data_IF_858440482164
#
_entry.id   IF_858440482164
#
_cell.length_a   1.000
_cell.length_b   1.000
_cell.length_c   1.000
_cell.angle_alpha   90.00
_cell.angle_beta   90.00
_cell.angle_gamma   90.00
#
_symmetry.space_group_name_H-M   'P 1'
#
loop_
_entity.id
_entity.type
_entity.pdbx_description
1 polymer ?
#
# COMPACT_ATOMS: atom_id res chain seq x y z
N UNK A 1 -13.22 15.09 -17.33
CA UNK A 1 -13.90 16.69 -18.13
C UNK A 1 -13.04 17.80 -16.64
N UNK A 2 -12.54 17.14 -15.61
CA UNK A 2 -11.94 18.55 -14.79
C UNK A 2 -11.01 18.54 -14.52
N UNK A 3 -10.34 17.14 -14.66
CA UNK A 3 -9.04 16.97 -14.98
C UNK A 3 -8.26 17.26 -15.84
N UNK A 4 -8.87 16.68 -17.21
CA UNK A 4 -8.47 17.17 -18.46
C UNK A 4 -7.84 18.34 -18.67
N UNK A 5 -8.79 19.61 -18.22
CA UNK A 5 -8.42 20.50 -18.64
C UNK A 5 -7.66 21.21 -17.45
N UNK A 6 -6.71 20.53 -16.40
CA UNK A 6 -5.86 20.56 -15.79
C UNK A 6 -4.58 20.55 -16.26
N UNK A 7 -4.76 19.38 -16.60
CA UNK A 7 -3.27 18.49 -17.19
C UNK A 7 -3.30 19.49 -18.57
N UNK A 8 -4.27 20.11 -19.26
CA UNK A 8 -3.89 21.07 -20.17
C UNK A 8 -3.34 22.25 -20.38
N UNK A 9 -3.46 22.62 -18.87
CA UNK A 9 -3.21 24.19 -18.33
C UNK A 9 -1.76 23.86 -17.94
N UNK A 10 -1.25 22.64 -17.43
CA UNK A 10 -0.38 22.34 -16.80
C UNK A 10 1.36 22.82 -17.92
N UNK A 11 2.50 22.82 -17.36
CA UNK A 11 3.85 23.09 -18.05
C UNK A 11 4.25 21.34 -17.75
N UNK A 12 4.79 21.03 -18.69
CA UNK A 12 5.47 19.84 -18.97
C UNK A 12 6.35 19.58 -17.20
N UNK A 13 7.15 20.45 -17.26
CA UNK A 13 8.05 20.32 -15.73
C UNK A 13 7.31 19.64 -14.77
N UNK A 14 5.72 21.22 -14.29
CA UNK A 14 4.96 20.72 -13.15
C UNK A 14 3.90 19.02 -13.25
N UNK A 15 3.93 18.68 -14.66
CA UNK A 15 3.51 17.31 -14.76
C UNK A 15 3.83 16.47 -14.29
N UNK A 16 5.40 16.41 -14.41
CA UNK A 16 6.71 15.86 -14.26
C UNK A 16 6.26 16.07 -12.86
N UNK A 17 6.98 17.38 -12.34
CA UNK A 17 7.19 17.04 -10.72
C UNK A 17 5.69 16.58 -9.78
N UNK A 18 4.61 16.93 -10.62
CA UNK A 18 3.30 16.27 -9.60
C UNK A 18 3.42 14.85 -9.50
N UNK A 19 3.98 14.38 -9.78
CA UNK A 19 4.38 12.64 -10.30
C UNK A 19 5.33 12.30 -9.15
N UNK A 20 6.20 13.27 -8.52
CA UNK A 20 6.89 12.72 -7.62
C UNK A 20 6.17 13.27 -6.33
N UNK A 21 7.02 12.82 -5.27
CA UNK A 21 6.37 13.37 -3.98
C UNK A 21 6.54 14.56 -3.14
N UNK A 22 6.15 15.60 -2.13
CA UNK A 22 6.73 16.68 -2.32
C UNK A 22 7.63 16.78 -0.97
N UNK A 23 7.28 15.72 -0.19
CA UNK A 23 8.11 15.15 0.92
C UNK A 23 7.71 13.70 1.32
N UNK A 24 8.27 13.50 2.45
CA UNK A 24 7.99 11.56 3.03
C UNK A 24 6.49 11.51 2.48
N UNK A 25 5.46 12.03 3.30
CA UNK A 25 4.37 11.51 3.09
C UNK A 25 3.11 12.10 2.33
N UNK A 26 3.57 12.70 1.56
CA UNK A 26 2.87 14.05 0.54
C UNK A 26 3.01 14.15 -0.58
N UNK A 27 1.74 13.98 -1.27
CA UNK A 27 2.10 14.72 -2.89
C UNK A 27 2.36 16.16 -3.12
N UNK A 28 2.69 16.45 -3.87
CA UNK A 28 3.03 18.13 -4.61
C UNK A 28 1.63 18.74 -4.27
N UNK A 29 1.19 20.08 -3.68
CA UNK A 29 0.48 20.67 -3.90
C UNK A 29 0.41 21.94 -4.97
N UNK A 30 -0.66 22.62 -6.02
CA UNK A 30 -0.28 23.32 -6.79
C UNK A 30 -1.46 23.79 -6.56
N UNK A 31 -1.28 25.67 -6.18
CA UNK A 31 -2.67 26.21 -5.54
C UNK A 31 -2.94 27.35 -7.00
N UNK A 32 -1.72 27.52 -8.07
CA UNK A 32 -2.18 27.79 -9.34
C UNK A 32 -3.10 27.14 -10.15
N UNK A 33 -3.33 25.72 -9.93
CA UNK A 33 -4.03 24.95 -10.72
C UNK A 33 -5.30 24.08 -9.76
N UNK A 34 -5.13 24.71 -8.56
CA UNK A 34 -6.20 23.93 -7.64
C UNK A 34 -5.65 22.61 -7.33
N UNK A 35 -4.87 22.32 -7.11
CA UNK A 35 -4.43 21.05 -6.65
C UNK A 35 -4.14 20.77 -5.39
N UNK A 36 -5.22 20.16 -4.40
CA UNK A 36 -4.24 19.81 -2.89
C UNK A 36 -3.49 18.85 -2.85
N UNK A 37 -2.39 18.80 -1.99
CA UNK A 37 -1.84 17.84 -1.23
C UNK A 37 -2.90 16.51 -0.72
N UNK A 38 -2.16 15.41 -0.94
CA UNK A 38 -2.77 14.18 -0.41
C UNK A 38 -1.61 13.33 0.20
N UNK A 39 -2.10 13.43 1.74
CA UNK A 39 -1.23 13.10 2.78
C UNK A 39 -1.81 11.02 2.66
N UNK A 40 -0.23 10.70 3.12
CA UNK A 40 -0.13 9.09 3.30
C UNK A 40 0.42 8.19 3.93
N UNK A 41 -0.17 7.52 4.88
CA UNK A 41 1.23 6.90 6.14
C UNK A 41 0.55 5.24 5.65
N UNK A 42 1.44 4.70 6.53
CA UNK A 42 1.36 3.54 7.16
C UNK A 42 0.69 3.09 7.62
N UNK A 43 0.16 1.64 7.86
CA UNK A 43 -0.50 1.50 9.09
C UNK A 43 -2.10 0.28 8.50
N UNK A 44 -1.64 -0.81 8.15
CA UNK A 44 -2.09 -2.27 7.39
C UNK A 44 -3.16 -2.29 8.42
N UNK A 45 -2.23 -2.60 9.64
CA UNK A 45 -2.34 -2.82 11.40
C UNK A 45 -2.91 -1.94 11.64
N UNK A 46 -3.18 -0.30 11.61
CA UNK A 46 -3.03 0.46 12.63
C UNK A 46 -2.53 1.88 11.77
N UNK A 47 -2.62 2.81 11.70
CA UNK A 47 -2.60 3.95 11.09
C UNK A 47 -1.22 4.56 12.34
N UNK A 48 -0.30 4.85 11.39
CA UNK A 48 1.42 5.07 11.90
C UNK A 48 1.72 6.72 11.26
N UNK A 49 0.57 7.57 11.17
CA UNK A 49 0.72 9.40 11.45
C UNK A 49 1.50 10.12 12.10
N UNK A 50 2.33 10.28 11.60
CA UNK A 50 3.42 11.37 12.35
C UNK A 50 3.10 12.69 12.15
N UNK A 51 3.33 13.62 13.51
CA UNK A 51 3.04 14.81 13.72
C UNK A 51 4.05 15.68 13.07
N UNK A 52 5.40 15.24 13.68
CA UNK A 52 6.31 16.35 13.40
C UNK A 52 6.98 15.47 11.91
N UNK A 53 8.37 16.04 11.38
CA UNK A 53 9.33 15.92 10.66
C UNK A 53 9.29 14.00 10.45
N UNK A 54 9.27 13.60 9.39
CA UNK A 54 9.11 12.41 8.95
C UNK A 54 10.56 11.21 9.53
N UNK A 55 10.16 10.46 9.99
CA UNK A 55 11.58 10.30 10.14
C UNK A 55 11.17 8.24 9.56
N UNK A 56 12.49 7.42 9.02
CA UNK A 56 12.38 6.19 8.33
C UNK A 56 12.25 4.85 9.65
N UNK A 57 12.92 5.70 10.80
CA UNK A 57 12.95 4.96 12.26
C UNK A 57 12.10 4.52 13.29
N UNK A 58 11.01 5.36 12.94
CA UNK A 58 9.79 5.83 14.14
C UNK A 58 10.65 6.45 15.24
N UNK A 59 11.51 7.07 14.96
CA UNK A 59 12.12 7.60 16.65
C UNK A 59 10.57 8.84 17.11
N UNK A 60 9.63 9.92 16.08
CA UNK A 60 9.17 10.58 16.11
C UNK A 60 7.57 10.00 16.33
N UNK A 61 6.90 11.15 17.23
CA UNK A 61 5.80 10.54 17.73
C UNK A 61 4.60 10.60 16.94
N UNK A 62 4.22 9.71 16.93
CA UNK A 62 2.64 9.83 16.01
C UNK A 62 1.90 9.77 16.85
N UNK A 63 0.44 9.88 16.21
CA UNK A 63 -0.81 10.17 16.21
C UNK A 63 -1.49 8.98 17.07
N UNK A 64 -1.87 8.88 18.15
CA UNK A 64 -2.55 7.76 18.93
C UNK A 64 -3.63 7.31 17.88
N UNK A 65 -3.90 5.64 17.36
CA UNK A 65 -4.60 4.88 16.61
C UNK A 65 -4.65 3.77 16.95
N UNK A 66 -6.18 3.02 16.76
CA UNK A 66 -6.20 1.52 17.07
C UNK A 66 -4.99 0.80 16.68
N UNK A 67 -4.78 -0.17 17.78
CA UNK A 67 -3.60 -1.08 17.28
C UNK A 67 -4.37 -1.95 16.97
N UNK A 68 -4.81 -2.69 15.58
CA UNK A 68 -5.12 -3.92 15.31
C UNK A 68 -4.04 -5.04 15.64
N UNK A 69 -4.42 -6.54 15.80
CA UNK A 69 -3.66 -7.29 15.22
C UNK A 69 -2.81 -7.36 14.18
N UNK A 70 -1.36 -8.12 13.92
CA UNK A 70 -0.66 -7.58 12.74
C UNK A 70 -1.47 -8.88 11.85
N UNK A 71 -1.27 -8.56 10.64
CA UNK A 71 -1.87 -9.42 9.46
C UNK A 71 -1.69 -11.07 9.27
N UNK A 72 -0.24 -11.37 9.99
CA UNK A 72 0.13 -12.62 10.42
C UNK A 72 -0.80 -13.34 11.23
N UNK A 73 -1.27 -12.02 12.33
CA UNK A 73 -2.24 -12.98 13.02
C UNK A 73 -3.65 -12.78 12.87
N UNK A 74 -4.49 -11.94 12.32
CA UNK A 74 -5.65 -11.51 11.41
C UNK A 74 -5.63 -12.67 10.66
N UNK A 75 -4.74 -12.94 10.02
CA UNK A 75 -5.09 -14.32 8.66
C UNK A 75 -4.88 -15.50 9.23
N UNK A 76 -5.17 -15.72 11.01
CA UNK A 76 -5.00 -17.34 11.37
C UNK A 76 -6.62 -17.36 11.64
N UNK A 77 -7.74 -16.29 11.44
CA UNK A 77 -9.17 -16.31 11.61
C UNK A 77 -9.81 -17.07 10.49
N UNK A 78 -9.20 -16.99 8.92
CA UNK A 78 -9.63 -17.56 8.05
C UNK A 78 -10.63 -16.64 7.63
N UNK A 79 -11.31 -15.37 8.50
CA UNK A 79 -12.04 -14.47 8.39
C UNK A 79 -12.10 -13.33 7.60
N UNK A 80 -12.49 -13.43 5.84
CA UNK A 80 -12.98 -12.31 5.40
C UNK A 80 -13.81 -10.93 5.71
N UNK A 81 -15.02 -11.31 6.38
CA UNK A 81 -15.73 -9.86 6.93
C UNK A 81 -15.02 -9.48 7.95
N UNK A 82 -14.56 -10.64 9.00
CA UNK A 82 -13.74 -9.66 10.07
C UNK A 82 -12.15 -8.68 9.35
N UNK A 83 -11.65 -8.69 8.40
CA UNK A 83 -11.12 -8.13 7.84
C UNK A 83 -11.37 -7.16 7.24
N UNK A 84 -12.38 -7.00 6.35
CA UNK A 84 -13.60 -5.98 5.89
C UNK A 84 -14.19 -4.86 7.55
N UNK A 85 -14.01 -5.51 8.26
CA UNK A 85 -14.44 -4.63 9.27
C UNK A 85 -13.28 -3.99 9.66
N UNK A 86 -12.26 -4.58 9.79
CA UNK A 86 -10.79 -3.84 10.49
C UNK A 86 -10.27 -2.94 9.52
N UNK A 87 -10.41 -2.87 8.15
CA UNK A 87 -10.25 -1.97 7.61
C UNK A 87 -11.51 -1.10 6.51
N UNK A 88 -12.66 -1.26 7.48
CA UNK A 88 -13.47 0.08 7.60
C UNK A 88 -13.22 0.58 8.82
N UNK A 89 -12.36 0.27 9.80
CA UNK A 89 -12.14 0.81 10.98
C UNK A 89 -11.19 1.85 10.74
N UNK A 90 -9.93 1.51 10.38
CA UNK A 90 -8.59 1.98 9.79
C UNK A 90 -9.42 3.29 9.17
N UNK A 91 -9.83 2.89 7.83
CA UNK A 91 -10.32 3.74 7.25
C UNK A 91 -11.44 5.08 7.80
N UNK A 92 -12.09 4.86 8.75
CA UNK A 92 -12.71 5.71 9.64
C UNK A 92 -11.64 6.74 10.36
N UNK A 93 -10.63 6.11 10.86
CA UNK A 93 -9.52 6.82 11.69
C UNK A 93 -8.65 7.52 10.62
N UNK A 94 -8.01 7.02 9.54
CA UNK A 94 -7.69 7.50 8.39
C UNK A 94 -8.13 9.02 8.11
N UNK A 95 -9.62 8.82 7.69
CA UNK A 95 -10.19 9.82 7.40
C UNK A 95 -10.79 11.56 8.45
N UNK A 96 -10.49 10.87 9.90
CA UNK A 96 -10.86 11.40 10.78
C UNK A 96 -9.15 12.13 11.01
N UNK A 97 -8.20 11.59 10.69
CA UNK A 97 -6.63 12.53 10.76
C UNK A 97 -6.08 12.74 9.63
N UNK A 98 -7.16 12.75 8.96
CA UNK A 98 -7.01 13.48 7.19
C UNK A 98 -5.88 12.40 6.50
N UNK A 99 -5.75 11.64 6.41
CA UNK A 99 -5.30 10.59 5.55
C UNK A 99 -5.96 10.43 4.69
N UNK A 100 -5.69 10.22 3.22
CA UNK A 100 -6.52 10.26 1.97
C UNK A 100 -5.81 9.06 1.41
N UNK A 101 -4.64 8.26 2.05
CA UNK A 101 -4.29 6.93 1.72
C UNK A 101 -3.70 6.56 2.77
N UNK A 102 -3.86 4.64 2.32
CA UNK A 102 -3.33 3.85 3.66
C UNK A 102 -2.08 3.22 2.82
N UNK A 103 -1.32 2.50 3.47
CA UNK A 103 0.02 2.09 2.81
C UNK A 103 -0.22 0.59 2.94
N UNK A 104 -0.90 0.17 2.02
CA UNK A 104 -1.20 -1.28 2.65
C UNK A 104 -2.79 -1.80 2.15
N UNK A 105 -3.13 -2.96 2.56
CA UNK A 105 -2.66 -4.06 2.92
C UNK A 105 -1.44 -5.33 2.43
N UNK A 106 -0.02 -5.86 3.11
CA UNK A 106 0.52 -6.69 2.05
C UNK A 106 0.23 -7.38 1.86
N UNK A 107 0.19 -8.32 0.89
CA UNK A 107 -0.36 -9.75 0.28
C UNK A 107 1.38 -10.43 -0.59
N UNK A 108 2.12 -10.26 -0.19
CA UNK A 108 3.22 -10.97 -0.84
C UNK A 108 3.41 -12.33 0.43
N UNK A 109 3.93 -13.53 -0.50
CA UNK A 109 3.78 -14.91 0.14
C UNK A 109 4.91 -14.81 1.31
N UNK A 110 4.27 -15.33 2.56
CA UNK A 110 5.37 -15.83 3.38
C UNK A 110 6.58 -16.96 2.60
N UNK A 111 7.49 -16.58 1.91
CA UNK A 111 8.26 -17.61 1.34
C UNK A 111 9.35 -18.14 2.25
N UNK A 112 9.91 -17.57 2.55
CA UNK A 112 10.92 -17.97 4.13
C UNK A 112 10.56 -17.47 5.77
N UNK A 113 10.25 -18.01 6.95
CA UNK A 113 9.75 -17.46 7.95
C UNK A 113 11.21 -16.45 8.61
N UNK A 114 11.92 -16.47 8.13
CA UNK A 114 13.26 -15.42 7.93
C UNK A 114 13.10 -14.02 7.61
N UNK A 115 12.23 -13.87 7.03
CA UNK A 115 11.66 -12.47 5.90
C UNK A 115 11.44 -11.36 6.94
N UNK A 116 12.10 -10.37 7.17
CA UNK A 116 11.75 -9.52 8.65
C UNK A 116 9.76 -8.91 8.37
N UNK A 117 9.15 -8.61 7.08
CA UNK A 117 8.12 -8.25 6.98
C UNK A 117 7.53 -9.20 6.97
N UNK A 118 6.99 -10.62 7.64
CA UNK A 118 6.26 -11.76 7.65
C UNK A 118 5.01 -11.31 8.53
N UNK A 119 5.47 -10.55 9.51
CA UNK A 119 4.58 -10.05 10.16
C UNK A 119 3.13 -9.06 9.61
N UNK A 120 3.50 -7.84 8.51
CA UNK A 120 2.58 -7.83 7.57
C UNK A 120 2.27 -8.31 6.42
N UNK A 121 2.26 -9.43 6.32
CA UNK A 121 2.05 -10.19 5.20
C UNK A 121 0.79 -11.71 6.08
N UNK A 122 -0.26 -11.91 5.08
CA UNK A 122 -1.09 -12.58 5.33
C UNK A 122 -0.75 -14.35 5.40
N UNK A 123 -0.38 -14.73 4.44
CA UNK A 123 -0.22 -16.27 4.66
C UNK A 123 0.52 -16.24 3.32
N UNK A 124 1.34 -18.16 3.47
CA UNK A 124 2.31 -18.85 2.60
C UNK A 124 0.55 -19.15 1.55
N UNK A 125 -0.23 -19.32 1.66
CA UNK A 125 -1.25 -19.30 0.65
C UNK A 125 -1.90 -17.81 0.14
N UNK A 126 -1.46 -18.21 -1.13
CA UNK A 126 -1.82 -17.32 -1.96
C UNK A 126 -3.22 -16.83 -2.23
N UNK A 127 -4.14 -18.12 -2.37
CA UNK A 127 -5.60 -17.50 -2.26
C UNK A 127 -6.25 -17.31 -1.21
N UNK A 128 -5.53 -17.33 0.01
CA UNK A 128 -6.45 -17.02 1.19
C UNK A 128 -5.59 -15.37 1.77
N UNK A 129 -4.46 -15.25 0.90
CA UNK A 129 -4.09 -14.04 1.10
C UNK A 129 -4.43 -13.05 0.75
N UNK A 130 -5.20 -13.35 -0.60
CA UNK A 130 -5.76 -12.67 -2.18
C UNK A 130 -6.87 -12.11 -1.15
N UNK A 131 -8.13 -13.05 -0.57
CA UNK A 131 -8.79 -13.30 -0.47
C UNK A 131 -9.03 -12.53 0.85
N UNK A 132 -8.09 -12.21 2.05
CA UNK A 132 -8.25 -11.21 2.64
C UNK A 132 -8.17 -10.05 2.52
N UNK A 133 -6.55 -9.79 1.58
CA UNK A 133 -6.47 -8.45 1.38
C UNK A 133 -7.84 -7.91 0.86
N UNK A 134 -8.11 -8.85 -0.61
CA UNK A 134 -9.91 -7.56 -0.77
C UNK A 134 -10.67 -7.40 0.03
N UNK A 135 -10.85 -8.01 0.93
CA UNK A 135 -12.10 -8.08 2.10
C UNK A 135 -11.18 -6.60 2.92
N UNK A 136 -10.23 -6.51 3.57
CA UNK A 136 -9.47 -5.55 3.73
C UNK A 136 -9.83 -3.96 3.37
N UNK A 137 -9.14 -4.23 1.83
CA UNK A 137 -9.69 -3.00 0.62
C UNK A 137 -10.66 -2.49 0.73
N UNK A 138 -11.94 -3.38 0.70
CA UNK A 138 -13.11 -3.18 0.30
C UNK A 138 -13.47 -2.04 1.04
N UNK A 139 -13.16 -2.75 2.93
CA UNK A 139 -13.47 -2.09 4.30
C UNK A 139 -12.97 -0.40 3.99
N UNK A 140 -12.15 -0.47 3.72
CA UNK A 140 -11.23 0.75 4.14
C UNK A 140 -11.76 1.79 2.56
N UNK A 141 -11.72 0.84 1.27
CA UNK A 141 -12.15 2.19 -0.01
C UNK A 141 -13.89 2.46 0.44
N UNK A 142 -14.42 1.32 0.90
CA UNK A 142 -15.99 2.17 1.34
C UNK A 142 -15.94 3.18 2.43
N UNK A 143 -14.74 3.22 2.98
CA UNK A 143 -14.58 4.99 3.82
C UNK A 143 -14.54 6.16 2.92
N UNK A 144 -14.00 5.72 1.69
CA UNK A 144 -13.76 6.69 1.23
C UNK A 144 -11.58 6.96 0.87
N UNK A 145 -11.63 6.47 1.75
CA UNK A 145 -9.67 6.17 1.62
C UNK A 145 -9.16 5.06 0.70
N UNK A 146 -8.59 5.94 0.09
CA UNK A 146 -7.93 4.74 -0.33
C UNK A 146 -6.81 4.21 0.14
N UNK A 147 -6.35 3.04 -0.57
CA UNK A 147 -5.36 1.73 -0.57
C UNK A 147 -4.83 1.46 -0.98
N UNK A 148 -3.48 1.04 -0.84
CA UNK A 148 -2.36 1.07 -1.71
C UNK A 148 -1.76 -0.59 -1.43
N UNK A 149 -2.50 -1.48 -2.24
CA UNK A 149 -2.07 -3.09 -2.06
C UNK A 149 -0.68 -2.92 -2.66
N UNK A 150 0.37 -4.02 -1.09
CA UNK A 150 1.78 -3.79 -1.51
C UNK A 150 2.67 -5.11 -0.70
N UNK A 151 3.52 -5.20 -1.19
CA UNK A 151 4.39 -4.59 -2.23
C UNK A 151 4.30 -5.59 -3.46
N UNK A 152 4.07 -4.96 -4.89
CA UNK A 152 4.08 -5.68 -6.35
C UNK A 152 5.18 -5.73 -6.90
N UNK A 153 6.01 -6.89 -7.35
CA UNK A 153 5.28 -8.08 -6.74
C UNK A 153 6.82 -8.70 -6.02
N UNK A 154 6.63 -9.95 -5.59
CA UNK A 154 7.85 -10.57 -5.20
C UNK A 154 9.16 -10.68 -4.02
N UNK A 155 8.49 -9.27 -3.34
CA UNK A 155 9.30 -8.64 -1.93
C UNK A 155 8.81 -10.54 -1.02
N UNK A 156 10.08 -11.35 -1.39
CA UNK A 156 9.83 -12.08 0.01
C UNK A 156 11.11 -12.27 0.94
N UNK A 157 11.95 -11.42 0.75
CA UNK A 157 12.75 -11.02 1.44
C UNK A 157 13.17 -10.00 1.79
N UNK A 158 14.16 -9.38 2.82
CA UNK A 158 14.68 -8.04 2.93
C UNK A 158 15.85 -7.99 3.05
N UNK A 159 16.46 -8.80 2.84
CA UNK A 159 18.27 -8.73 2.92
C UNK A 159 18.54 -8.35 1.39
N UNK A 160 19.40 -7.10 1.21
CA UNK A 160 19.75 -6.24 0.18
C UNK A 160 18.55 -6.18 -1.05
N UNK A 161 17.35 -5.73 -0.08
CA UNK A 161 15.90 -5.88 -1.19
C UNK A 161 16.37 -4.47 -2.20
N UNK A 162 17.06 -3.79 -2.19
CA UNK A 162 17.29 -2.60 -3.42
C UNK A 162 18.03 -3.56 -4.66
N UNK A 163 18.35 -4.78 -4.41
CA UNK A 163 19.45 -4.59 -5.51
C UNK A 163 19.53 -6.63 -5.71
N UNK A 164 18.47 -6.92 -4.88
CA UNK A 164 18.08 -8.65 -5.14
C UNK A 164 17.62 -8.65 -6.50
N UNK A 165 17.02 -9.59 -6.61
CA UNK A 165 16.84 -10.25 -7.80
C UNK A 165 16.04 -11.75 -7.72
N UNK A 166 14.48 -11.57 -7.44
CA UNK A 166 13.44 -13.03 -7.30
C UNK A 166 13.86 -13.56 -8.69
N UNK A 167 14.02 -14.85 -9.45
CA UNK A 167 13.80 -15.20 -10.42
C UNK A 167 13.13 -16.82 -10.56
N UNK A 168 12.05 -16.35 -11.18
CA UNK A 168 11.07 -17.35 -11.25
C UNK A 168 10.81 -17.66 -12.36
N UNK A 169 9.94 -19.19 -12.75
CA UNK A 169 9.68 -19.61 -14.03
C UNK A 169 7.99 -18.55 -14.04
N UNK A 170 7.18 -18.35 -15.27
CA UNK A 170 6.27 -17.94 -15.71
C UNK A 170 4.99 -18.81 -14.85
N UNK A 171 4.96 -20.17 -14.29
CA UNK A 171 3.65 -20.87 -13.85
C UNK A 171 3.94 -20.57 -12.27
N UNK A 172 5.19 -20.33 -11.94
CA UNK A 172 5.79 -20.21 -10.31
C UNK A 172 5.11 -18.54 -10.27
N UNK A 173 5.45 -18.05 -10.96
CA UNK A 173 4.91 -16.39 -11.19
C UNK A 173 3.70 -15.95 -10.88
N UNK A 174 2.69 -16.73 -12.09
CA UNK A 174 1.23 -16.63 -11.88
C UNK A 174 0.69 -17.12 -10.85
N UNK A 175 0.96 -18.43 -10.66
CA UNK A 175 0.43 -19.50 -9.81
C UNK A 175 0.42 -19.40 -8.15
N UNK A 176 1.53 -18.28 -8.24
CA UNK A 176 2.21 -18.66 -6.28
C UNK A 176 1.81 -16.86 -6.22
N UNK A 177 3.34 -16.42 -6.91
CA UNK A 177 3.56 -14.76 -6.42
C UNK A 177 2.35 -13.67 -7.05
N UNK A 178 1.76 -13.89 -7.63
CA UNK A 178 0.89 -12.99 -8.50
C UNK A 178 -0.65 -13.62 -7.98
N UNK A 179 -0.96 -14.28 -7.76
CA UNK A 179 -2.55 -14.79 -7.45
C UNK A 179 -3.04 -14.13 -6.00
N UNK A 180 -2.43 -13.48 -4.91
CA UNK A 180 -3.31 -12.94 -4.14
C UNK A 180 -3.07 -11.92 -4.08
N UNK A 181 -2.27 -10.73 -5.49
CA UNK A 181 -2.39 -9.41 -6.11
C UNK A 181 -3.34 -9.73 -6.95
N UNK A 182 -3.58 -10.32 -7.79
CA UNK A 182 -4.62 -10.65 -8.70
C UNK A 182 -6.32 -10.25 -8.10
N UNK A 183 -6.21 -11.66 -7.30
CA UNK A 183 -7.66 -11.67 -6.00
C UNK A 183 -7.95 -10.16 -5.75
N UNK A 184 -6.81 -9.34 -4.77
CA UNK A 184 -6.59 -8.60 -4.05
C UNK A 184 -7.26 -7.08 -5.38
N UNK A 185 -6.76 -7.26 -6.50
CA UNK A 185 -6.85 -6.09 -7.37
C UNK A 185 -8.09 -6.20 -7.80
N UNK A 186 -8.82 -7.82 -8.24
CA UNK A 186 -9.84 -8.02 -9.43
C UNK A 186 -11.26 -7.34 -8.29
N UNK A 187 -11.16 -8.38 -6.98
CA UNK A 187 -12.00 -8.16 -5.97
C UNK A 187 -12.14 -7.33 -4.85
N UNK A 188 -10.52 -6.82 -5.04
CA UNK A 188 -10.47 -5.34 -3.79
C UNK A 188 -10.70 -4.15 -4.41
N UNK A 189 -10.23 -3.79 -5.74
CA UNK A 189 -10.06 -2.73 -6.05
C UNK A 189 -9.31 -1.57 -5.54
N UNK A 190 -8.19 -1.60 -5.04
CA UNK A 190 -7.48 -1.03 -4.41
C UNK A 190 -7.89 0.97 -5.05
N UNK A 191 -7.50 1.82 -4.78
CA UNK A 191 -7.44 2.51 -5.24
C UNK A 191 -5.62 2.58 -6.01
N UNK A 192 -4.94 1.70 -5.56
CA UNK A 192 -3.17 2.05 -5.85
C UNK A 192 -2.59 0.82 -5.50
N UNK A 193 -1.36 0.34 -6.29
CA UNK A 193 -0.43 -0.59 -5.95
C UNK A 193 0.74 0.02 -6.06
N UNK A 194 1.48 -0.63 -4.99
CA UNK A 194 2.64 -0.45 -4.47
C UNK A 194 3.75 -1.16 -4.87
N UNK A 195 4.46 -0.85 -6.01
CA UNK A 195 5.69 -1.92 -6.51
C UNK A 195 6.81 -1.76 -5.46
N UNK A 196 7.32 -3.01 -5.70
CA UNK A 196 8.05 -3.12 -4.78
C UNK A 196 10.02 -3.09 -5.02
N UNK A 197 10.92 -2.78 -4.24
CA UNK A 197 12.14 -3.15 -4.57
C UNK A 197 12.93 -3.63 -5.27
N UNK A 198 12.97 -5.00 -5.14
CA UNK A 198 13.68 -5.78 -5.42
C UNK A 198 13.29 -6.05 -7.36
N UNK A 199 14.07 -6.55 -8.18
CA UNK A 199 14.19 -7.35 -9.07
C UNK A 199 13.38 -8.17 -9.31
N UNK A 200 12.56 -8.36 -10.57
CA UNK A 200 11.78 -9.61 -10.61
C UNK A 200 12.37 -10.57 -12.33
N UNK A 201 13.14 -11.58 -12.29
CA UNK A 201 13.95 -11.39 -13.37
C UNK A 201 14.60 -10.83 -14.29
N UNK A 202 15.40 -10.00 -13.19
CA UNK A 202 16.62 -9.02 -13.72
C UNK A 202 16.10 -7.97 -13.93
N UNK A 203 14.44 -7.39 -13.92
CA UNK A 203 14.42 -6.07 -13.90
C UNK A 203 13.56 -5.07 -12.76
N UNK A 204 13.93 -4.24 -12.46
CA UNK A 204 13.41 -3.74 -11.57
C UNK A 204 11.54 -3.71 -11.33
N UNK A 205 10.75 -4.11 -10.15
CA UNK A 205 9.57 -4.05 -10.62
C UNK A 205 9.02 -2.37 -10.95
N UNK A 206 9.35 -1.42 -10.69
CA UNK A 206 9.02 -0.05 -11.08
C UNK A 206 9.56 0.33 -12.41
N UNK A 207 10.44 -0.70 -13.28
CA UNK A 207 10.84 -0.64 -14.76
C UNK A 207 10.14 -1.54 -15.27
N UNK A 208 8.76 -2.68 -15.12
CA UNK A 208 8.62 -3.73 -15.66
C UNK A 208 7.11 -3.53 -16.39
N UNK A 209 7.47 -3.24 -17.41
CA UNK A 209 6.78 -3.39 -18.67
C UNK A 209 5.71 -4.78 -18.44
N UNK A 210 6.28 -6.23 -18.46
CA UNK A 210 5.58 -7.30 -17.68
C UNK A 210 4.76 -7.22 -16.75
N UNK A 211 5.00 -6.88 -15.56
CA UNK A 211 4.14 -6.30 -14.73
C UNK A 211 3.57 -5.39 -14.52
N UNK A 212 3.90 -4.21 -14.62
CA UNK A 212 3.10 -3.22 -14.60
C UNK A 212 1.88 -2.60 -15.72
N UNK A 213 2.57 -3.09 -16.81
CA UNK A 213 1.64 -2.62 -18.23
C UNK A 213 0.49 -3.89 -18.50
N UNK A 214 1.11 -5.19 -19.13
CA UNK A 214 0.91 -6.35 -19.58
C UNK A 214 -0.02 -6.96 -18.82
N UNK A 215 0.24 -7.63 -16.95
CA UNK A 215 -0.15 -8.02 -16.17
C UNK A 215 -0.90 -7.09 -15.59
N UNK A 216 -0.64 -6.27 -15.08
CA UNK A 216 -1.61 -5.23 -14.12
C UNK A 216 -2.66 -4.63 -14.77
N UNK A 217 -2.27 -4.02 -15.73
CA UNK A 217 -2.82 -3.11 -16.38
C UNK A 217 -4.27 -3.69 -17.29
N UNK A 218 -3.16 -4.48 -18.64
CA UNK A 218 -3.76 -5.09 -19.51
C UNK A 218 -4.37 -6.35 -19.25
N UNK A 219 -4.03 -7.39 -18.52
CA UNK A 219 -4.65 -8.57 -18.02
C UNK A 219 -6.09 -8.51 -17.10
N UNK A 220 -5.43 -7.32 -16.16
CA UNK A 220 -6.42 -7.50 -14.84
C UNK A 220 -7.26 -6.48 -14.62
N UNK A 221 -7.14 -5.14 -15.80
CA UNK A 221 -7.90 -3.90 -15.85
C UNK A 221 -7.51 -3.14 -15.13
N UNK A 222 -6.48 -3.00 -13.98
CA UNK A 222 -6.25 -1.93 -13.09
C UNK A 222 -6.15 -0.70 -13.94
N UNK A 223 -6.71 -0.08 -13.10
CA UNK A 223 -6.80 1.91 -13.58
C UNK A 223 -6.90 2.98 -12.50
N UNK A 224 -5.87 2.25 -11.50
CA UNK A 224 -5.78 3.09 -10.37
C UNK A 224 -4.07 3.32 -10.44
N UNK A 225 -3.91 4.15 -9.64
CA UNK A 225 -1.96 4.69 -9.92
C UNK A 225 -1.41 3.44 -9.28
N UNK A 226 -0.79 3.78 -9.87
CA UNK A 226 0.58 2.89 -9.35
C UNK A 226 2.39 3.57 -9.02
N UNK A 227 2.33 3.27 -7.45
CA UNK A 227 3.46 4.07 -6.52
C UNK A 227 4.54 3.24 -6.27
N UNK A 228 5.90 3.78 -6.36
CA UNK A 228 6.68 3.23 -6.11
C UNK A 228 6.69 2.82 -3.87
N UNK A 229 7.39 1.86 -3.71
CA UNK A 229 7.61 1.82 -2.78
C UNK A 229 9.19 2.95 -2.31
N UNK A 230 9.11 3.39 -1.24
CA UNK A 230 9.79 4.70 -0.37
C UNK A 230 11.21 4.59 -0.81
N UNK A 231 11.89 5.08 -2.02
CA UNK A 231 12.92 4.76 -2.76
C UNK A 231 13.11 4.17 -3.71
N UNK A 232 12.07 2.84 -4.26
CA UNK A 232 12.20 2.11 -5.36
C UNK A 232 12.20 2.47 -6.29
N UNK A 233 11.96 3.67 -7.00
CA UNK A 233 12.19 4.41 -8.00
C UNK A 233 13.72 3.80 -8.99
N UNK A 234 14.09 3.45 -10.09
CA UNK A 234 15.05 2.89 -10.51
C UNK A 234 15.71 3.57 -11.59
N UNK A 235 14.44 3.77 -12.73
CA UNK A 235 14.79 4.84 -13.81
C UNK A 235 13.21 5.11 -14.28
N UNK A 236 13.54 6.83 -14.02
CA UNK A 236 12.06 7.45 -13.60
C UNK A 236 11.61 7.35 -15.38
N UNK A 237 12.16 7.27 -16.43
CA UNK A 237 11.55 7.72 -17.59
C UNK A 237 11.61 6.32 -18.22
N UNK A 238 11.66 5.12 -17.80
CA UNK A 238 10.76 3.67 -18.07
C UNK A 238 9.93 3.81 -17.16
N UNK A 239 9.82 4.49 -16.24
CA UNK A 239 8.62 3.89 -14.67
C UNK A 239 7.22 4.55 -15.48
N UNK A 240 7.62 5.83 -16.10
CA UNK A 240 7.09 6.38 -17.03
C UNK A 240 6.11 5.88 -18.48
N UNK A 241 6.96 5.27 -18.65
CA UNK A 241 6.89 4.17 -20.27
C UNK A 241 5.75 3.23 -19.44
N UNK A 242 6.35 2.25 -18.64
CA UNK A 242 5.18 1.32 -18.31
C UNK A 242 4.22 1.93 -17.11
N UNK A 243 3.98 2.92 -17.15
CA UNK A 243 2.91 3.21 -15.98
C UNK A 243 3.07 2.91 -14.31
N UNK A 244 4.18 3.38 -13.79
CA UNK A 244 4.74 3.66 -12.62
C UNK A 244 4.71 4.78 -12.33
N UNK A 245 3.21 5.71 -11.56
CA UNK A 245 3.16 7.01 -11.87
C UNK A 245 3.54 7.66 -11.06
N UNK A 246 3.39 7.40 -9.46
CA UNK A 246 4.18 8.09 -8.40
C UNK A 246 5.32 7.70 -7.95
N UNK A 247 6.62 8.57 -7.69
CA UNK A 247 7.69 7.96 -7.25
C UNK A 247 7.43 8.77 -6.08
N UNK A 248 8.00 8.12 -5.14
CA UNK A 248 7.96 8.12 -3.43
C UNK A 248 9.49 7.70 -2.84
N UNK A 249 9.95 8.82 -1.74
CA UNK A 249 9.49 10.21 -1.01
C UNK A 249 9.33 11.23 -1.69
N UNK A 250 10.24 11.57 -3.39
CA UNK A 250 10.36 12.49 -3.69
C UNK A 250 12.09 13.11 -3.63
N UNK A 251 12.17 14.45 -3.91
CA UNK A 251 13.35 14.73 -4.22
C UNK A 251 14.75 14.27 -4.87
N UNK A 252 14.25 13.94 -6.00
CA UNK A 252 15.00 13.70 -7.21
C UNK A 252 15.03 14.27 -8.07
N UNK A 253 15.54 15.58 -8.03
CA UNK A 253 15.41 16.63 -8.91
C UNK A 253 16.28 15.92 -10.17
N UNK A 254 16.89 15.36 -10.41
CA UNK A 254 17.77 14.35 -11.69
C UNK A 254 17.45 13.60 -12.49
N UNK A 255 16.22 12.87 -11.57
CA UNK A 255 15.19 12.06 -12.49
C UNK A 255 14.24 13.06 -13.26
N UNK A 256 13.78 14.23 -12.77
CA UNK A 256 12.66 15.30 -13.22
C UNK A 256 13.28 16.11 -14.25
N UNK A 257 14.78 16.18 -14.67
CA UNK A 257 15.76 17.01 -15.83
C UNK A 257 15.96 16.25 -16.42
N UNK A 258 15.74 14.33 -16.34
CA UNK A 258 16.14 13.41 -17.52
C UNK A 258 15.02 13.41 -18.13
N UNK A 259 13.83 13.00 -17.19
CA UNK A 259 12.80 12.96 -18.16
C UNK A 259 12.23 13.87 -18.85
N UNK A 260 12.54 15.32 -18.43
CA UNK A 260 11.92 16.58 -18.86
C UNK A 260 12.97 16.45 -20.34
N UNK A 261 13.92 16.01 -20.05
CA UNK A 261 15.24 15.82 -21.54
C UNK A 261 14.38 14.93 -22.59
N UNK A 262 13.81 13.67 -22.14
CA UNK A 262 13.73 12.83 -22.65
C UNK A 262 12.35 12.86 -23.70
N UNK A 263 11.23 13.31 -22.94
CA UNK A 263 10.35 14.32 -24.08
C UNK A 263 10.63 15.06 -24.87
N UNK A 264 11.51 16.03 -24.38
CA UNK A 264 11.98 17.13 -25.62
C UNK A 264 13.01 16.75 -26.57
N UNK A 265 13.62 15.56 -26.45
CA UNK A 265 13.93 14.46 -27.48
C UNK A 265 12.83 13.42 -27.96
N UNK A 266 11.78 13.59 -28.04
CA UNK A 266 10.74 12.79 -28.28
C UNK A 266 10.95 10.91 -28.35
N UNK A 267 12.55 10.81 -26.93
CA UNK A 267 12.56 9.47 -26.61
C UNK A 267 11.10 8.59 -25.50
N UNK A 268 10.96 9.66 -24.76
CA UNK A 268 9.47 9.59 -24.29
C UNK A 268 8.16 10.12 -24.46
N UNK A 269 7.05 9.46 -25.54
CA UNK A 269 6.26 10.50 -25.48
C UNK A 269 5.50 11.07 -23.88
N UNK A 270 4.98 12.78 -24.51
CA UNK A 270 4.23 13.31 -23.46
C UNK A 270 3.30 12.42 -22.49
N UNK A 271 2.47 11.85 -23.06
CA UNK A 271 1.18 11.02 -23.10
C UNK A 271 1.74 10.01 -22.13
N UNK A 272 2.73 9.80 -21.67
CA UNK A 272 3.43 8.86 -20.73
C UNK A 272 3.01 9.63 -19.11
N UNK A 273 3.34 10.77 -19.47
CA UNK A 273 3.63 11.88 -18.36
C UNK A 273 1.88 12.41 -17.94
N UNK A 274 1.03 12.95 -19.10
CA UNK A 274 0.03 12.82 -19.08
C UNK A 274 -1.02 11.92 -17.92
N UNK A 275 -0.39 10.41 -18.72
CA UNK A 275 -1.32 9.61 -18.03
C UNK A 275 -0.90 9.33 -16.19
N UNK A 276 0.35 9.56 -16.33
CA UNK A 276 0.86 9.03 -15.02
C UNK A 276 0.13 10.41 -13.80
N UNK A 277 -0.13 11.64 -14.43
CA UNK A 277 -0.65 13.13 -13.74
C UNK A 277 -2.06 12.52 -14.22
N UNK A 278 -2.94 12.22 -15.10
CA UNK A 278 -4.13 12.01 -14.50
C UNK A 278 -4.84 11.08 -13.30
N UNK A 279 -3.58 9.59 -13.47
CA UNK A 279 -4.13 8.77 -12.24
C UNK A 279 -3.67 9.48 -11.06
N UNK A 280 -2.57 10.52 -10.62
CA UNK A 280 -2.30 11.04 -9.22
C UNK A 280 -3.74 11.62 -9.17
N UNK A 281 -3.74 12.94 -10.10
CA UNK A 281 -5.05 13.43 -10.13
C UNK A 281 -6.34 12.73 -9.52
N UNK A 282 -6.56 12.38 -10.15
CA UNK A 282 -8.07 11.47 -9.91
C UNK A 282 -8.21 11.14 -8.20
N UNK A 283 -6.91 10.71 -7.96
CA UNK A 283 -7.10 10.18 -6.54
C UNK A 283 -6.96 11.21 -5.69
N UNK A 284 -5.88 12.00 -5.67
CA UNK A 284 -6.04 13.59 -4.97
C UNK A 284 -7.40 14.45 -5.09
N UNK A 285 -8.18 14.62 -5.92
CA UNK A 285 -9.20 14.95 -5.86
C UNK A 285 -10.30 14.12 -5.16
N UNK A 286 -10.22 12.57 -5.58
CA UNK A 286 -11.12 11.64 -4.95
C UNK A 286 -11.01 11.59 -3.16
N UNK A 287 -10.04 11.97 -2.75
CA UNK A 287 -9.98 11.86 -1.34
C UNK A 287 -9.79 12.80 -0.65
N UNK A 288 -9.63 14.17 -1.71
CA UNK A 288 -9.97 15.50 -1.07
C UNK A 288 -11.55 15.81 -0.82
N UNK A 289 -12.67 15.05 -1.89
CA UNK A 289 -13.62 14.94 -1.60
C UNK A 289 -14.15 14.33 -0.23
N UNK A 290 -13.36 13.22 -0.11
CA UNK A 290 -13.90 12.54 0.82
C UNK A 290 -13.23 12.87 2.67
N UNK A 291 -12.08 13.93 2.39
CA UNK A 291 -11.60 14.63 3.49
C UNK A 291 -12.51 15.85 3.71
N UNK A 292 -12.74 16.43 3.35
CA UNK A 292 -14.35 17.58 3.03
C UNK A 292 -14.94 17.21 4.38
N UNK A 293 -14.97 15.85 4.22
CA UNK A 293 -16.46 15.34 5.19
C UNK A 293 -15.98 15.29 6.52
N UNK A 294 -16.54 15.88 7.61
CA UNK A 294 -16.28 15.71 8.45
C UNK A 294 -16.38 14.06 9.02
N UNK A 295 -15.39 13.46 10.20
CA UNK A 295 -15.53 12.09 10.55
C UNK A 295 -15.15 12.13 11.77
N UNK A 296 -15.69 11.39 12.75
CA UNK A 296 -15.26 10.99 14.05
C UNK A 296 -15.76 9.72 14.52
N UNK A 297 -14.73 9.10 14.86
CA UNK A 297 -14.06 7.54 15.65
C UNK A 297 -14.46 7.14 16.61
N UNK A 298 -15.39 6.03 16.89
CA UNK A 298 -15.31 5.49 18.10
C UNK A 298 -14.36 4.54 18.55
N UNK A 299 -13.67 4.80 19.25
CA UNK A 299 -12.15 4.24 19.25
C UNK A 299 -12.54 3.08 20.26
N UNK A 300 -13.26 3.01 20.98
CA UNK A 300 -13.59 2.42 22.38
C UNK A 300 -14.34 0.91 21.12
N UNK A 301 -14.95 0.97 20.16
CA UNK A 301 -15.30 0.12 19.12
C UNK A 301 -14.18 -0.12 18.47
N UNK A 302 -13.62 0.04 18.06
CA UNK A 302 -12.11 -0.03 17.05
C UNK A 302 -11.33 -1.07 18.39
N UNK A 303 -11.33 -0.61 20.00
CA UNK A 303 -10.66 -1.25 20.52
C UNK A 303 -11.35 -2.54 20.60
N UNK A 304 -12.47 -2.99 21.03
CA UNK A 304 -13.06 -4.00 20.95
C UNK A 304 -13.28 -4.99 19.58
N UNK A 305 -13.10 -4.06 18.75
CA UNK A 305 -12.86 -5.02 16.98
C UNK A 305 -11.50 -5.43 17.64
N UNK A 306 -10.42 -4.59 17.79
CA UNK A 306 -8.75 -5.51 17.45
C UNK A 306 -8.74 -6.77 18.62
N UNK A 307 -9.49 -6.61 20.07
CA UNK A 307 -9.64 -7.78 20.69
C UNK A 307 -10.22 -9.06 20.47
N UNK A 308 -11.47 -8.93 19.52
CA UNK A 308 -11.78 -9.80 18.95
C UNK A 308 -11.24 -10.33 17.88
N UNK A 309 -10.61 -9.22 17.09
CA UNK A 309 -9.32 -9.98 16.18
C UNK A 309 -8.26 -10.94 16.53
N UNK A 310 -7.95 -10.80 17.47
CA UNK A 310 -6.69 -10.90 18.22
C UNK A 310 -7.18 -12.79 19.31
N UNK A 311 -8.42 -12.14 19.30
CA UNK A 311 -9.25 -14.10 19.88
C UNK A 311 -9.16 -14.67 18.72
N UNK A 312 -9.80 -13.96 17.60
CA UNK A 312 -10.46 -14.99 16.38
C UNK A 312 -8.81 -15.41 15.73
N UNK A 313 -7.96 -14.92 15.81
CA UNK A 313 -6.67 -15.13 15.30
C UNK A 313 -5.62 -16.14 15.93
N UNK A 314 -6.17 -16.90 17.19
CA UNK A 314 -5.42 -17.53 18.27
C UNK A 314 -6.07 -19.13 17.61
N UNK A 315 -4.89 -19.71 17.54
CA UNK A 315 -5.06 -20.89 17.00
C UNK A 315 -4.62 -21.88 18.03
N UNK A 316 -5.01 -22.47 18.65
CA UNK A 316 -4.78 -23.94 19.81
C UNK A 316 -4.34 -24.89 18.98
N UNK A 317 -2.89 -24.91 19.61
CA UNK A 317 -2.44 -26.07 18.62
C UNK A 317 -1.71 -27.09 19.50
N UNK A 318 -2.07 -27.05 21.17
CA UNK A 318 -1.75 -27.90 21.79
C UNK A 318 -2.22 -27.74 23.30
N UNK A 319 -3.38 -28.97 23.88
CA UNK A 319 -3.97 -28.79 25.34
C UNK A 319 -4.38 -29.76 25.49
N UNK A 320 -2.94 -30.41 26.11
CA UNK A 320 -2.51 -31.83 26.79
C UNK A 320 -2.82 -31.43 28.37
N UNK A 321 -3.57 -32.70 28.58
CA UNK A 321 -3.86 -32.49 30.09
C UNK A 321 -5.53 -31.33 30.56
N UNK A 322 -6.06 -30.97 29.51
CA UNK A 322 -7.08 -29.77 29.44
C UNK A 322 -6.67 -28.69 30.38
N UNK A 323 -5.39 -28.20 30.24
CA UNK A 323 -5.63 -26.74 30.93
C UNK A 323 -5.72 -25.86 30.70
N UNK A 324 -6.53 -25.59 29.29
CA UNK A 324 -7.36 -24.72 28.54
C UNK A 324 -9.02 -25.31 28.35
N UNK A 325 -10.19 -24.40 29.07
CA UNK A 325 -9.81 -23.02 29.14
C UNK A 325 -9.44 -23.46 31.11
N UNK A 326 -9.10 -22.06 31.04
CA UNK A 326 -8.25 -22.25 32.19
C UNK A 326 -9.56 -21.86 33.85
N UNK A 327 -9.36 -22.65 34.90
CA UNK A 327 -10.21 -22.62 36.13
C UNK A 327 -10.45 -21.18 36.83
N UNK A 328 -11.71 -21.09 36.93
CA UNK A 328 -12.11 -19.91 37.33
C UNK A 328 -10.89 -19.46 38.87
N UNK A 329 -10.86 -18.37 39.22
CA UNK A 329 -9.77 -18.27 39.85
C UNK A 329 -8.34 -18.61 40.18
N UNK A 330 -8.24 -19.34 38.78
CA UNK A 330 -6.44 -20.32 38.10
C UNK A 330 -5.73 -18.61 39.29
N UNK A 331 -4.49 -19.14 39.71
CA UNK A 331 -2.72 -18.24 39.86
C UNK A 331 -2.34 -18.24 38.56
N UNK A 332 -2.54 -17.00 38.14
CA UNK A 332 -1.53 -16.99 36.16
C UNK A 332 -0.01 -16.00 36.92
N UNK A 333 0.89 -16.36 35.97
CA UNK A 333 2.00 -15.71 36.25
C UNK A 333 1.89 -15.32 34.72
N UNK A 334 2.53 -13.68 34.68
CA UNK A 334 2.78 -13.09 33.27
C UNK A 334 4.33 -13.04 33.01
N UNK A 335 4.90 -13.37 32.27
CA UNK A 335 6.33 -13.71 32.59
C UNK A 335 6.37 -13.05 30.94
N UNK A 336 7.32 -11.53 30.85
CA UNK A 336 7.95 -11.24 29.81
C UNK A 336 8.02 -9.70 29.96
N UNK A 337 9.14 -8.90 29.24
CA UNK A 337 8.74 -7.86 28.98
C UNK A 337 7.65 -7.13 27.59
N UNK A 338 6.84 -6.21 28.19
CA UNK A 338 6.33 -5.69 27.06
C UNK A 338 6.05 -4.10 27.43
#
# INVERSE_FOLDING_TARGET
MKIDKIIQKMTLEDKIALCSGENFWETKKYEKYGIPSLFMCDGPHGLRKQEDAADMLGLNNSRPATCFPAEVTTAGSWDPELLAEIGAAIGREAKEQGVGLVLGPGANLKRNPLCGRNFEYFSEDPYLAGKLAAAFIRGAEAQGVGTSLKHFAANSQEYRRFTSNSVLDDRTLRELYLTAFEIAVKEGKPSTVMCAYPKLNGVHCSDSKALLTDILRTEWGFGGMVITDWGAMNDRIEGFRVGCDLSMPGGSDYMEKDVLQAVKDGTLPESCVDDSARRVLKLVFQATETLSQKAACDYEAHHTLAKRAAAEGAVLLKNEDGILPLKQNAKIAVIGAM
#
